data_IF_536377070693
#
_entry.id   IF_536377070693
#
_cell.length_a   1.000
_cell.length_b   1.000
_cell.length_c   1.000
_cell.angle_alpha   90.00
_cell.angle_beta   90.00
_cell.angle_gamma   90.00
#
_symmetry.space_group_name_H-M   'P 1'
#
loop_
_entity.id
_entity.type
_entity.pdbx_description
1 polymer ?
#
# COMPACT_ATOMS: atom_id res chain seq x y z
N UNK A 1 -1.61 7.18 18.73
CA UNK A 1 -0.08 7.64 18.41
C UNK A 1 0.77 7.43 19.47
N UNK A 2 1.35 6.20 19.97
CA UNK A 2 2.07 5.52 20.52
C UNK A 2 3.15 4.73 20.17
N UNK A 3 2.46 3.59 19.11
CA UNK A 3 3.16 2.27 18.76
C UNK A 3 4.21 2.47 17.25
N UNK A 4 3.54 3.60 16.63
CA UNK A 4 4.71 4.07 15.37
C UNK A 4 5.84 5.10 15.40
N UNK A 5 6.27 5.34 16.45
CA UNK A 5 6.82 6.45 17.56
C UNK A 5 8.21 5.33 17.71
N UNK A 6 7.87 3.56 18.09
CA UNK A 6 8.98 3.06 18.67
C UNK A 6 9.49 2.13 17.01
N UNK A 7 9.47 2.49 15.80
CA UNK A 7 9.92 2.10 14.57
C UNK A 7 11.62 2.85 14.02
N UNK A 8 12.45 1.84 14.01
CA UNK A 8 13.84 2.86 13.78
C UNK A 8 13.88 3.93 13.13
N UNK A 9 14.84 4.77 13.54
CA UNK A 9 14.57 6.04 13.18
C UNK A 9 15.77 6.51 12.49
N UNK A 10 16.53 7.11 11.48
CA UNK A 10 18.07 7.55 11.31
C UNK A 10 17.40 8.94 10.94
N UNK A 11 17.68 9.49 11.99
CA UNK A 11 17.89 11.36 12.10
C UNK A 11 18.90 12.05 11.53
N UNK A 12 19.63 12.70 10.92
CA UNK A 12 20.21 13.35 10.14
C UNK A 12 19.91 14.10 9.37
N UNK A 13 20.13 15.49 9.58
CA UNK A 13 19.43 16.83 9.21
C UNK A 13 19.64 16.98 7.51
N UNK A 14 20.97 16.37 6.95
CA UNK A 14 21.41 15.97 5.85
C UNK A 14 20.71 14.88 4.83
N UNK A 15 19.90 13.57 5.85
CA UNK A 15 19.16 12.84 5.39
C UNK A 15 17.54 12.96 5.12
N UNK A 16 17.21 14.26 6.48
CA UNK A 16 16.04 14.94 5.71
C UNK A 16 15.63 14.90 4.44
N UNK A 17 16.29 16.06 3.71
CA UNK A 17 16.49 16.57 1.96
C UNK A 17 16.27 14.95 1.20
N UNK A 18 17.06 14.10 1.37
CA UNK A 18 16.97 12.85 0.59
C UNK A 18 15.55 12.16 0.65
N UNK A 19 15.09 12.34 2.31
CA UNK A 19 14.09 12.14 2.56
C UNK A 19 13.11 12.33 2.28
N UNK A 20 12.81 13.72 2.02
CA UNK A 20 11.88 14.27 1.18
C UNK A 20 11.50 13.39 -0.23
N UNK A 21 12.84 13.98 -0.60
CA UNK A 21 12.70 13.05 -2.47
C UNK A 21 12.50 11.94 -2.35
N UNK A 22 12.77 11.01 -1.41
CA UNK A 22 11.98 9.57 -1.19
C UNK A 22 10.48 9.57 -1.16
N UNK A 23 10.02 10.24 -0.21
CA UNK A 23 8.87 10.01 0.33
C UNK A 23 7.82 10.87 -0.95
N UNK A 24 8.36 11.84 -1.84
CA UNK A 24 7.82 12.35 -3.26
C UNK A 24 7.84 11.07 -4.25
N UNK A 25 8.67 10.49 -4.40
CA UNK A 25 8.53 9.06 -5.37
C UNK A 25 8.00 8.10 -4.76
N UNK A 26 7.76 7.84 -3.39
CA UNK A 26 6.86 6.85 -2.98
C UNK A 26 5.70 7.55 -3.16
N UNK A 27 5.29 8.67 -3.05
CA UNK A 27 3.84 9.15 -2.97
C UNK A 27 2.98 8.83 -4.96
N UNK A 28 4.55 9.18 -6.02
CA UNK A 28 3.90 9.32 -7.61
C UNK A 28 4.08 7.59 -7.56
N UNK A 29 4.84 6.76 -7.16
CA UNK A 29 4.99 5.33 -7.07
C UNK A 29 3.42 4.67 -6.87
N UNK A 30 3.07 4.75 -5.56
CA UNK A 30 2.04 4.56 -4.75
C UNK A 30 0.91 5.51 -5.85
N UNK A 31 0.95 6.63 -6.62
CA UNK A 31 -0.42 6.77 -6.89
C UNK A 31 -0.69 6.44 -8.65
N UNK A 32 0.83 6.13 -9.58
CA UNK A 32 0.88 5.13 -10.34
C UNK A 32 0.15 4.00 -10.10
N UNK A 33 0.61 2.81 -9.25
CA UNK A 33 -0.20 1.86 -8.58
C UNK A 33 -1.34 1.82 -8.57
N UNK A 34 -1.72 3.08 -7.75
CA UNK A 34 -3.54 3.31 -7.72
C UNK A 34 -4.28 3.16 -9.03
N UNK A 35 -3.43 4.27 -10.17
CA UNK A 35 -4.00 4.89 -11.65
C UNK A 35 -4.19 3.51 -12.46
N UNK A 36 -2.83 2.57 -12.26
CA UNK A 36 -2.97 1.36 -13.13
C UNK A 36 -4.61 0.14 -12.51
N UNK A 37 -4.38 0.37 -11.49
CA UNK A 37 -5.60 -0.94 -10.55
C UNK A 37 -6.82 -0.57 -10.35
N UNK A 38 -7.41 1.44 -10.41
CA UNK A 38 -8.16 1.55 -11.01
C UNK A 38 -9.05 1.60 -11.74
N UNK A 39 -8.54 2.06 -13.04
CA UNK A 39 -9.33 2.27 -14.12
C UNK A 39 -10.11 0.84 -14.73
N UNK A 40 -9.56 -0.48 -14.44
CA UNK A 40 -9.29 -1.97 -14.21
C UNK A 40 -10.63 -2.36 -13.86
N UNK A 41 -11.53 -1.45 -13.10
CA UNK A 41 -13.02 -1.67 -12.29
C UNK A 41 -13.62 -1.69 -13.68
N UNK A 42 -13.95 -0.87 -14.41
CA UNK A 42 -15.25 -0.36 -15.47
C UNK A 42 -15.24 -0.66 -16.56
N UNK A 43 -13.93 -1.61 -17.44
CA UNK A 43 -13.88 -1.69 -18.77
C UNK A 43 -13.51 -3.26 -19.30
N UNK A 44 -12.72 -3.97 -18.49
CA UNK A 44 -11.97 -5.09 -18.87
C UNK A 44 -12.63 -6.33 -18.39
N UNK A 45 -13.73 -7.10 -18.64
CA UNK A 45 -13.91 -9.00 -18.34
C UNK A 45 -12.66 -9.25 -19.37
N UNK A 46 -11.34 -9.21 -18.19
CA UNK A 46 -10.36 -10.36 -18.55
C UNK A 46 -8.78 -9.85 -17.98
N UNK A 47 -8.93 -8.24 -16.65
CA UNK A 47 -7.59 -8.42 -16.89
C UNK A 47 -6.86 -9.59 -15.63
N UNK A 48 -7.83 -10.04 -14.91
CA UNK A 48 -8.18 -11.00 -13.74
C UNK A 48 -8.98 -12.26 -14.21
N UNK A 49 -9.10 -12.82 -15.34
CA UNK A 49 -9.80 -13.67 -16.01
C UNK A 49 -9.47 -15.27 -15.28
N UNK A 50 -10.27 -15.36 -14.27
CA UNK A 50 -9.98 -16.43 -13.22
C UNK A 50 -10.72 -17.55 -14.07
N UNK A 51 -11.59 -17.79 -15.08
CA UNK A 51 -12.23 -18.75 -15.42
C UNK A 51 -11.77 -19.69 -15.73
N UNK A 52 -10.47 -20.10 -16.05
CA UNK A 52 -9.66 -21.39 -16.05
C UNK A 52 -9.42 -22.00 -14.74
N UNK A 53 -9.39 -21.32 -13.59
CA UNK A 53 -9.14 -21.75 -12.28
C UNK A 53 -9.99 -21.78 -11.17
N UNK A 54 -11.42 -21.30 -11.76
CA UNK A 54 -12.20 -21.18 -10.88
C UNK A 54 -13.89 -21.33 -11.50
N UNK A 55 -13.92 -22.15 -11.93
CA UNK A 55 -15.25 -22.78 -13.15
C UNK A 55 -16.93 -22.71 -12.78
N UNK A 56 -16.90 -22.76 -11.34
CA UNK A 56 -18.14 -23.41 -10.84
C UNK A 56 -18.40 -22.42 -9.76
N UNK A 57 -17.66 -21.44 -9.01
CA UNK A 57 -18.20 -19.93 -8.15
C UNK A 57 -17.58 -18.93 -8.67
N UNK A 58 -16.61 -18.44 -10.12
CA UNK A 58 -16.06 -17.81 -10.17
C UNK A 58 -16.40 -16.45 -10.68
N UNK A 59 -17.40 -16.26 -11.05
CA UNK A 59 -18.22 -14.86 -11.52
C UNK A 59 -18.26 -13.88 -10.66
N UNK A 60 -19.02 -14.13 -9.47
CA UNK A 60 -19.06 -13.30 -7.94
C UNK A 60 -17.65 -12.97 -7.27
N UNK A 61 -17.17 -14.19 -6.79
CA UNK A 61 -15.69 -13.95 -6.20
C UNK A 61 -14.82 -13.15 -7.15
N UNK A 62 -14.38 -12.92 -8.51
CA UNK A 62 -13.82 -12.52 -9.07
C UNK A 62 -14.27 -10.87 -9.47
N UNK A 63 -15.80 -10.77 -9.34
CA UNK A 63 -16.41 -9.36 -9.46
C UNK A 63 -16.27 -8.85 -8.16
N UNK A 64 -16.32 -9.53 -6.97
CA UNK A 64 -16.16 -9.10 -5.82
C UNK A 64 -15.03 -8.46 -5.93
N UNK A 65 -13.70 -9.39 -5.91
CA UNK A 65 -12.60 -8.98 -5.92
C UNK A 65 -12.42 -8.09 -6.53
N UNK A 66 -12.03 -7.74 -7.83
CA UNK A 66 -11.94 -6.52 -8.63
C UNK A 66 -12.39 -5.50 -7.84
N UNK A 67 -13.78 -5.45 -7.68
CA UNK A 67 -14.27 -4.46 -7.01
C UNK A 67 -13.36 -3.97 -5.68
N UNK A 68 -13.45 -4.65 -4.92
CA UNK A 68 -12.50 -4.62 -4.17
C UNK A 68 -11.19 -3.41 -3.55
N UNK A 69 -10.86 -4.61 -4.58
CA UNK A 69 -9.02 -3.78 -5.37
C UNK A 69 -9.05 -2.50 -5.92
N UNK A 70 -10.51 -2.50 -6.46
CA UNK A 70 -10.51 -0.95 -7.54
C UNK A 70 -11.25 -0.08 -6.32
N UNK A 71 -11.78 -0.17 -5.61
CA UNK A 71 -12.36 0.52 -4.35
C UNK A 71 -10.65 1.26 -3.77
N UNK A 72 -10.03 -0.19 -3.17
CA UNK A 72 -8.90 0.23 -2.33
C UNK A 72 -7.57 1.05 -3.05
N UNK A 73 -7.45 0.56 -4.53
CA UNK A 73 -6.64 1.24 -5.37
C UNK A 73 -7.13 2.74 -5.60
N UNK A 74 -8.67 3.15 -5.49
CA UNK A 74 -8.82 4.77 -5.63
C UNK A 74 -8.42 5.47 -4.49
N UNK A 75 -9.04 4.67 -3.14
CA UNK A 75 -8.11 5.34 -1.74
C UNK A 75 -6.78 5.57 -1.48
N UNK A 76 -5.82 4.29 -2.63
CA UNK A 76 -4.43 4.30 -2.42
C UNK A 76 -4.11 5.54 -3.05
N UNK A 77 -4.78 6.40 -4.06
CA UNK A 77 -4.73 7.04 -4.95
C UNK A 77 -4.50 8.56 -4.34
N UNK A 78 -5.68 8.94 -3.58
CA UNK A 78 -6.34 9.56 -2.42
C UNK A 78 -5.06 9.91 -1.48
N UNK A 79 -5.08 8.78 -0.44
CA UNK A 79 -4.09 9.12 -0.02
C UNK A 79 -2.47 8.98 -0.19
N UNK A 80 -2.12 8.64 -1.57
CA UNK A 80 -0.64 9.08 -2.02
C UNK A 80 -0.99 11.14 -2.50
N UNK A 81 -1.79 10.81 -2.52
CA UNK A 81 -1.58 13.03 -3.36
C UNK A 81 -1.83 13.57 -1.67
N UNK A 82 -2.22 13.39 -0.83
CA UNK A 82 -1.93 13.33 0.68
C UNK A 82 -0.84 13.23 1.21
N UNK A 83 -0.12 12.21 0.83
CA UNK A 83 1.84 11.97 1.12
C UNK A 83 2.04 13.40 0.39
N UNK A 84 1.68 13.37 -0.73
CA UNK A 84 2.78 14.73 -1.98
C UNK A 84 2.35 15.92 -0.74
N UNK A 85 1.51 15.93 -0.94
CA UNK A 85 0.71 17.76 0.07
C UNK A 85 1.41 17.75 1.06
N UNK A 86 1.66 16.22 2.08
CA UNK A 86 2.45 16.53 3.36
C UNK A 86 3.87 16.71 3.18
N UNK A 87 4.40 16.04 2.20
CA UNK A 87 5.76 16.18 2.09
C UNK A 87 6.34 17.55 1.08
N UNK A 88 5.89 18.38 0.85
CA UNK A 88 5.72 19.30 0.10
C UNK A 88 5.70 20.42 1.16
N UNK A 89 4.26 20.66 2.07
CA UNK A 89 4.30 21.08 2.74
C UNK A 89 4.68 21.46 3.95
N UNK A 90 5.85 20.25 4.43
CA UNK A 90 5.80 19.49 5.74
C UNK A 90 5.38 19.91 7.04
N UNK A 91 3.69 18.75 6.26
CA UNK A 91 2.76 18.76 7.51
C UNK A 91 2.90 17.31 8.37
N UNK A 92 3.30 17.12 8.90
CA UNK A 92 3.63 15.39 9.64
C UNK A 92 1.93 15.12 9.87
N UNK A 93 0.97 15.71 10.41
CA UNK A 93 -0.26 15.34 10.27
C UNK A 93 -0.99 14.36 8.83
N UNK A 94 -0.46 14.74 7.72
CA UNK A 94 -0.79 14.23 6.43
C UNK A 94 -0.17 12.68 6.04
N UNK A 95 0.98 12.77 6.55
CA UNK A 95 2.16 11.84 6.74
C UNK A 95 1.52 10.81 7.29
N UNK A 96 1.16 10.89 8.66
CA UNK A 96 0.39 9.88 9.36
C UNK A 96 -0.46 9.01 8.68
N UNK A 97 -1.91 10.33 8.08
CA UNK A 97 -2.72 9.55 7.49
C UNK A 97 -2.39 8.96 6.26
N UNK A 98 -1.20 9.24 5.71
CA UNK A 98 -0.67 8.29 4.71
C UNK A 98 -0.20 6.30 5.23
N UNK A 99 0.39 6.87 6.42
CA UNK A 99 0.51 5.62 7.02
C UNK A 99 -0.91 4.38 7.10
N UNK A 100 -1.83 5.17 7.94
CA UNK A 100 -2.97 4.51 8.05
C UNK A 100 -3.52 3.88 6.47
N UNK A 101 -3.48 4.91 5.75
CA UNK A 101 -3.95 4.51 4.53
C UNK A 101 -2.71 3.01 3.44
N UNK A 102 -2.35 3.28 4.12
CA UNK A 102 -1.32 2.62 3.13
C UNK A 102 -0.83 0.63 3.96
N UNK A 103 -1.17 1.05 5.42
CA UNK A 103 -1.48 -0.43 5.88
C UNK A 103 -3.11 -0.77 5.35
N UNK A 104 -3.75 0.11 5.75
CA UNK A 104 -4.93 -0.59 5.55
C UNK A 104 -5.11 -1.32 3.83
N UNK A 105 -4.56 -0.40 3.16
CA UNK A 105 -4.57 -1.17 1.65
C UNK A 105 -4.11 -2.66 1.61
N UNK A 106 -2.71 -2.68 2.22
CA UNK A 106 -1.75 -3.63 2.75
C UNK A 106 -2.65 -5.01 2.83
N UNK A 107 -3.50 -4.43 4.17
CA UNK A 107 -4.25 -5.39 4.97
C UNK A 107 -5.51 -6.09 4.13
N UNK A 108 -6.10 -5.33 3.09
CA UNK A 108 -6.85 -5.46 2.28
C UNK A 108 -6.68 -6.48 0.98
N UNK A 109 -5.12 -5.97 0.32
CA UNK A 109 -4.79 -6.67 -0.65
C UNK A 109 -4.47 -8.25 0.26
N UNK A 110 -3.59 -8.38 1.32
CA UNK A 110 -2.99 -9.54 1.77
C UNK A 110 -3.90 -10.41 2.28
N UNK A 111 -5.23 -9.99 2.80
CA UNK A 111 -6.56 -10.64 2.94
C UNK A 111 -7.35 -11.62 1.67
N UNK A 112 -6.99 -10.44 1.12
CA UNK A 112 -7.68 -11.09 -0.63
C UNK A 112 -7.00 -12.05 -1.35
N UNK A 113 -5.37 -12.10 -1.25
CA UNK A 113 -5.01 -13.18 -1.76
C UNK A 113 -4.71 -14.47 -1.07
N UNK A 114 -5.12 -14.12 0.83
CA UNK A 114 -4.44 -15.00 1.26
C UNK A 114 -5.73 -15.79 1.09
N UNK A 115 -7.27 -15.20 0.62
CA UNK A 115 -8.68 -16.14 0.70
C UNK A 115 -8.31 -16.93 -0.64
N UNK A 116 -7.54 -15.96 -2.08
CA UNK A 116 -7.42 -16.81 -3.04
C UNK A 116 -6.53 -18.14 -3.35
N UNK A 117 -5.44 -17.79 -2.09
CA UNK A 117 -4.95 -18.99 -2.27
C UNK A 117 -5.43 -20.33 -1.29
N UNK A 118 -5.61 -19.81 -0.29
CA UNK A 118 -6.81 -20.93 0.05
C UNK A 118 -7.37 -21.37 -0.81
N UNK A 119 -8.14 -21.04 -1.46
CA UNK A 119 -9.00 -21.41 -2.92
C UNK A 119 -8.25 -22.39 -3.46
N UNK A 120 -6.79 -21.68 -4.35
CA UNK A 120 -6.05 -22.58 -5.24
C UNK A 120 -5.18 -23.92 -4.27
N UNK A 121 -5.11 -23.73 -3.05
CA UNK A 121 -4.82 -24.81 -2.25
C UNK A 121 -5.97 -26.37 -2.27
N UNK A 122 -6.87 -25.55 -1.59
CA UNK A 122 -7.53 -26.90 -0.85
C UNK A 122 -8.88 -27.35 -2.13
N UNK A 123 -9.63 -26.35 -3.14
CA UNK A 123 -10.40 -26.31 -3.70
C UNK A 123 -9.95 -26.85 -5.29
N UNK A 124 -9.03 -26.24 -5.74
CA UNK A 124 -8.16 -26.57 -7.10
C UNK A 124 -6.67 -27.13 -7.23
N UNK A 125 -6.36 -28.82 -6.64
CA UNK A 125 -5.20 -29.10 -6.49
C UNK A 125 -4.46 -29.21 -7.60
N UNK A 126 -4.69 -28.73 -9.17
CA UNK A 126 -4.11 -28.76 -10.24
C UNK A 126 -3.06 -26.89 -10.39
N UNK A 127 -3.77 -26.40 -9.30
CA UNK A 127 -3.07 -24.79 -9.30
C UNK A 127 -2.33 -24.97 -8.46
N UNK A 128 -1.28 -25.22 -7.44
CA UNK A 128 0.28 -24.97 -7.03
C UNK A 128 0.87 -24.35 -7.06
N UNK A 129 0.92 -24.06 -8.36
CA UNK A 129 1.97 -23.13 -8.92
C UNK A 129 1.45 -21.39 -8.71
N UNK A 130 -0.03 -21.42 -9.04
CA UNK A 130 -0.43 -20.14 -8.77
C UNK A 130 -0.87 -19.88 -6.94
N UNK A 131 -1.27 -20.64 -6.63
CA UNK A 131 -0.71 -20.02 -5.18
C UNK A 131 0.33 -20.22 -4.31
N UNK A 132 1.24 -20.72 -5.11
CA UNK A 132 2.87 -20.43 -4.35
C UNK A 132 3.24 -18.79 -5.00
N UNK A 133 2.65 -18.49 -6.03
CA UNK A 133 2.73 -17.24 -6.86
C UNK A 133 2.02 -16.14 -5.90
N UNK A 134 0.91 -16.28 -5.77
CA UNK A 134 0.05 -15.73 -4.21
C UNK A 134 0.95 -15.91 -3.33
N UNK A 135 1.41 -16.78 -2.53
CA UNK A 135 1.99 -16.42 -1.53
C UNK A 135 3.11 -15.37 -1.34
N UNK A 136 4.01 -15.60 -2.75
CA UNK A 136 5.39 -14.41 -2.68
C UNK A 136 4.80 -13.20 -3.01
N UNK A 137 3.87 -13.28 -4.02
CA UNK A 137 3.65 -11.58 -3.70
C UNK A 137 2.43 -11.11 -2.39
N UNK A 138 2.46 -11.83 -1.57
CA UNK A 138 1.45 -11.22 -0.41
C UNK A 138 2.89 -10.73 0.51
N UNK A 139 4.36 -11.45 0.67
CA UNK A 139 5.30 -11.64 1.39
C UNK A 139 6.07 -10.36 0.55
N UNK A 140 5.75 -10.03 -0.63
CA UNK A 140 6.80 -8.87 -1.32
C UNK A 140 5.50 -7.65 -1.27
N UNK A 141 4.35 -7.66 -0.82
CA UNK A 141 3.63 -6.70 -0.47
C UNK A 141 3.74 -6.01 0.92
N UNK A 142 3.83 -7.00 1.94
CA UNK A 142 4.14 -7.11 3.23
C UNK A 142 5.54 -5.77 3.18
N UNK A 143 6.44 -6.41 2.87
CA UNK A 143 8.13 -6.00 2.74
C UNK A 143 8.11 -5.12 2.28
N UNK A 144 7.46 -4.25 1.38
CA UNK A 144 7.20 -3.23 0.19
C UNK A 144 6.36 -1.90 1.54
N UNK A 145 5.11 -2.69 1.51
CA UNK A 145 4.47 -1.31 2.60
C UNK A 145 5.16 -1.22 4.04
N UNK A 146 5.92 -1.94 4.67
CA UNK A 146 6.98 -2.03 6.05
C UNK A 146 8.17 -0.77 5.11
N UNK A 147 8.35 -1.29 4.21
CA UNK A 147 9.52 -0.23 3.59
C UNK A 147 8.86 1.05 3.80
N UNK A 148 7.89 1.58 3.04
CA UNK A 148 7.10 2.95 2.90
C UNK A 148 6.67 3.26 3.87
N UNK A 149 6.49 2.52 5.37
CA UNK A 149 5.96 2.91 6.27
C UNK A 149 7.58 3.38 7.13
N UNK A 150 8.11 2.72 6.97
CA UNK A 150 9.77 3.22 8.18
C UNK A 150 10.41 4.55 6.96
N UNK A 151 10.09 4.38 5.83
CA UNK A 151 10.49 5.97 5.31
C UNK A 151 10.11 6.82 5.54
N UNK A 152 8.86 6.67 5.16
CA UNK A 152 7.53 7.79 5.95
C UNK A 152 7.24 8.43 7.57
N UNK A 153 7.73 7.29 8.01
CA UNK A 153 7.99 7.50 9.65
C UNK A 153 9.17 8.03 9.57
N UNK A 154 10.66 8.35 9.68
CA UNK A 154 11.59 8.63 10.03
C UNK A 154 11.51 10.55 9.15
N UNK A 155 11.26 10.66 7.95
CA UNK A 155 10.27 11.80 7.55
C UNK A 155 9.66 12.80 8.65
N UNK A 156 8.66 12.23 9.33
CA UNK A 156 7.32 12.73 10.22
C UNK A 156 8.12 12.68 11.46
N UNK A 157 9.61 11.76 11.82
CA UNK A 157 9.98 12.28 13.12
C UNK A 157 10.69 13.03 12.97
N UNK A 158 11.37 13.37 11.85
CA UNK A 158 12.43 14.01 11.71
C UNK A 158 11.68 15.61 11.64
N UNK A 159 10.82 15.89 11.05
CA UNK A 159 9.25 16.81 10.78
C UNK A 159 9.33 17.67 12.33
N UNK A 160 8.69 16.21 12.86
CA UNK A 160 8.42 16.74 14.50
C UNK A 160 9.42 17.14 15.09
N UNK A 161 10.51 16.95 14.81
CA UNK A 161 11.89 17.43 16.41
C UNK A 161 11.77 19.04 15.80
N UNK A 162 12.07 19.03 14.23
CA UNK A 162 12.44 20.88 13.90
C UNK A 162 11.71 21.24 14.34
N UNK A 163 10.26 21.12 14.45
CA UNK A 163 9.14 22.08 14.60
C UNK A 163 8.98 22.02 16.35
N UNK A 164 9.33 20.77 17.07
CA UNK A 164 9.53 21.18 18.37
C UNK A 164 10.61 22.29 19.01
N UNK A 165 12.23 22.23 18.28
CA UNK A 165 12.96 23.03 18.51
C UNK A 165 12.25 24.55 17.93
N UNK A 166 12.07 24.78 17.03
CA UNK A 166 11.39 26.37 16.61
C UNK A 166 10.78 26.79 17.87
N UNK A 167 9.72 26.27 18.83
CA UNK A 167 9.13 26.45 19.77
C UNK A 167 10.18 26.94 21.16
N UNK A 168 11.36 27.03 20.44
CA UNK A 168 12.10 27.14 22.06
C UNK A 168 13.13 28.57 22.11
N UNK A 169 12.54 29.20 21.24
CA UNK A 169 12.81 30.80 20.90
C UNK A 169 11.89 31.73 21.43
#
# INVERSE_FOLDING_TARGET
MKFMDKFPTVISCCFCCFLRAGTVMIAVFSFIIGVIFAPNVSHTHGFWDLNPVLSNYSVMTEMSAQMTLGVASIMLCVVSVLLLIGACCNIPVLIEIYQWGAILYSGTVVLMFFVLAVFCFFVHTNCYMAGTALIALIVCDVLLTAYFIIVTNSLRMSLQFLSSSDIVI
#
